data_IF_637307239804
#
_entry.id   IF_637307239804
#
_cell.length_a   1.000
_cell.length_b   1.000
_cell.length_c   1.000
_cell.angle_alpha   90.00
_cell.angle_beta   90.00
_cell.angle_gamma   90.00
#
_symmetry.space_group_name_H-M   'P 1'
#
loop_
_entity.id
_entity.type
_entity.pdbx_description
1 polymer ?
#
# COMPACT_ATOMS: atom_id res chain seq x y z
N UNK A 1 43.78 -41.13 22.83
CA UNK A 1 43.37 -40.45 23.90
C UNK A 1 41.95 -40.48 23.27
N UNK A 2 41.29 -41.04 24.32
CA UNK A 2 39.51 -41.05 23.45
C UNK A 2 39.39 -39.95 24.86
N UNK A 3 38.22 -39.06 24.64
CA UNK A 3 37.34 -38.27 24.81
C UNK A 3 36.18 -38.60 25.64
N UNK A 4 36.11 -38.95 27.04
CA UNK A 4 35.24 -39.49 27.85
C UNK A 4 33.87 -39.15 27.73
N UNK A 5 32.59 -40.15 27.51
CA UNK A 5 31.41 -39.86 27.00
C UNK A 5 30.76 -38.85 27.85
N UNK A 6 31.36 -38.62 29.03
CA UNK A 6 30.56 -37.56 29.94
C UNK A 6 30.79 -36.34 29.77
N UNK A 7 32.13 -35.82 28.81
CA UNK A 7 31.94 -34.49 27.74
C UNK A 7 30.86 -34.51 26.55
N UNK A 8 30.48 -35.61 25.84
CA UNK A 8 29.77 -35.04 24.67
C UNK A 8 28.08 -34.91 25.28
N UNK A 9 27.78 -35.56 26.47
CA UNK A 9 26.70 -35.28 27.33
C UNK A 9 26.54 -33.94 27.48
N UNK A 10 27.51 -33.15 28.05
CA UNK A 10 27.50 -31.64 28.69
C UNK A 10 27.35 -30.86 27.61
N UNK A 11 28.07 -31.22 25.93
CA UNK A 11 27.75 -30.03 24.91
C UNK A 11 26.60 -30.19 24.19
N UNK A 12 26.00 -31.23 24.27
CA UNK A 12 24.52 -31.54 23.52
C UNK A 12 23.36 -30.65 24.68
N UNK A 13 23.33 -30.58 25.92
CA UNK A 13 22.68 -30.18 26.87
C UNK A 13 22.70 -28.77 27.13
N UNK A 14 23.40 -28.20 26.43
CA UNK A 14 23.93 -26.40 25.81
C UNK A 14 23.11 -25.55 24.79
N UNK A 15 22.82 -27.18 23.76
CA UNK A 15 22.16 -26.19 22.70
C UNK A 15 20.78 -25.86 22.46
N UNK A 16 20.07 -26.48 23.18
CA UNK A 16 18.44 -27.24 23.24
C UNK A 16 17.62 -25.81 24.26
N UNK A 17 18.15 -24.24 24.46
CA UNK A 17 17.12 -23.91 24.80
C UNK A 17 17.37 -22.51 23.84
N UNK A 18 17.19 -22.47 22.97
CA UNK A 18 16.31 -20.91 22.21
C UNK A 18 14.92 -21.16 22.44
N UNK A 19 14.93 -20.12 23.60
CA UNK A 19 13.64 -19.48 23.53
C UNK A 19 13.20 -18.73 22.93
N UNK A 20 11.83 -19.54 22.14
CA UNK A 20 11.51 -19.11 21.04
C UNK A 20 11.00 -18.02 21.62
N UNK A 21 10.77 -16.83 21.63
CA UNK A 21 10.21 -15.33 22.13
C UNK A 21 8.60 -16.23 21.17
N UNK A 22 7.79 -16.16 21.73
CA UNK A 22 6.76 -16.15 21.26
C UNK A 22 6.06 -14.58 20.78
N UNK A 23 6.23 -13.73 20.36
CA UNK A 23 5.75 -12.53 19.66
C UNK A 23 4.09 -12.77 20.30
N UNK A 24 3.47 -12.25 21.21
CA UNK A 24 1.82 -12.48 21.19
C UNK A 24 1.44 -12.53 19.46
N UNK A 25 0.04 -12.86 19.23
CA UNK A 25 -0.36 -12.97 18.65
C UNK A 25 -1.13 -11.82 18.07
N UNK A 26 -0.87 -10.85 16.95
CA UNK A 26 -1.49 -9.66 17.41
C UNK A 26 -2.97 -10.08 17.48
N UNK A 27 -3.59 -9.45 18.03
CA UNK A 27 -4.95 -9.29 18.26
C UNK A 27 -6.09 -9.43 16.68
N UNK A 28 -7.34 -9.72 16.70
CA UNK A 28 -7.95 -9.61 15.37
C UNK A 28 -7.90 -8.04 14.73
N UNK A 29 -7.37 -7.94 13.19
CA UNK A 29 -7.01 -6.62 12.62
C UNK A 29 -8.56 -6.58 12.13
N UNK A 30 -8.88 -5.23 12.19
CA UNK A 30 -9.67 -4.97 12.04
C UNK A 30 -9.34 -3.70 10.67
N UNK A 31 -10.18 -4.19 9.27
CA UNK A 31 -9.01 -3.23 8.27
C UNK A 31 -10.34 -2.80 7.72
N UNK A 32 -10.47 -1.36 6.81
CA UNK A 32 -11.39 -0.40 6.59
C UNK A 32 -10.40 0.13 4.85
N UNK A 33 -11.04 -0.15 3.80
CA UNK A 33 -11.28 0.55 3.05
C UNK A 33 -12.33 1.71 2.91
N UNK A 34 -11.36 2.58 2.21
CA UNK A 34 -12.32 4.11 2.15
C UNK A 34 -12.23 4.25 0.60
N UNK A 35 -13.25 4.81 0.05
CA UNK A 35 -13.43 5.02 -1.40
C UNK A 35 -14.63 5.72 -1.27
N UNK A 36 -13.99 6.74 -1.92
CA UNK A 36 -14.39 8.22 -2.12
C UNK A 36 -14.76 8.56 -3.51
N UNK A 37 -16.06 9.56 -3.72
CA UNK A 37 -16.05 10.87 -5.26
C UNK A 37 -15.13 11.37 -5.10
N UNK A 38 -13.83 11.41 -5.77
CA UNK A 38 -13.17 12.69 -5.89
C UNK A 38 -13.94 14.23 -7.07
N UNK A 39 -12.95 15.07 -6.33
CA UNK A 39 -13.67 16.82 -6.51
C UNK A 39 -12.54 16.86 -7.75
N UNK A 40 -12.83 18.44 -8.75
CA UNK A 40 -11.15 18.51 -9.06
C UNK A 40 -10.52 19.65 -8.16
N UNK A 41 -10.93 19.58 -6.87
CA UNK A 41 -10.14 20.53 -5.59
C UNK A 41 -9.51 19.28 -5.01
N UNK A 42 -8.07 19.07 -4.79
CA UNK A 42 -6.78 18.30 -4.53
C UNK A 42 -7.35 18.41 -2.59
N UNK A 43 -6.80 19.58 -1.77
CA UNK A 43 -7.59 19.62 -0.28
C UNK A 43 -8.49 19.29 0.00
N UNK A 44 -10.19 19.50 -1.48
CA UNK A 44 -10.84 19.21 -0.17
C UNK A 44 -11.18 17.50 -0.47
N UNK A 45 -10.37 17.26 -1.51
CA UNK A 45 -10.31 15.08 -1.29
C UNK A 45 -9.58 14.89 0.26
N UNK A 46 -8.48 15.48 0.01
CA UNK A 46 -7.49 15.40 1.26
C UNK A 46 -8.43 15.14 2.17
N UNK A 47 -8.81 16.57 2.73
CA UNK A 47 -9.77 16.49 3.58
C UNK A 47 -11.11 15.60 3.68
N UNK A 48 -11.72 15.47 3.35
CA UNK A 48 -12.32 14.42 3.46
C UNK A 48 -12.03 13.00 3.61
N UNK A 49 -10.93 12.65 2.71
CA UNK A 49 -10.10 11.64 3.11
C UNK A 49 -9.61 11.11 4.69
N UNK A 50 -8.93 12.19 5.08
CA UNK A 50 -8.92 12.38 6.48
C UNK A 50 -9.95 11.96 7.31
N UNK A 51 -11.32 12.66 7.68
CA UNK A 51 -12.10 13.09 7.72
C UNK A 51 -12.93 10.94 7.92
N UNK A 52 -12.54 10.27 7.26
CA UNK A 52 -12.81 9.27 6.88
C UNK A 52 -11.82 8.55 7.37
N UNK A 53 -10.72 8.34 7.70
CA UNK A 53 -9.78 7.98 7.96
C UNK A 53 -10.00 7.88 9.90
N UNK A 54 -10.04 9.19 10.26
CA UNK A 54 -10.41 9.26 11.45
C UNK A 54 -11.87 8.53 12.03
N UNK A 55 -13.02 8.22 11.02
CA UNK A 55 -13.84 7.80 11.52
C UNK A 55 -13.88 6.09 11.53
N UNK A 56 -12.99 5.97 10.40
CA UNK A 56 -12.60 4.36 10.37
C UNK A 56 -11.88 3.53 11.58
N UNK A 57 -10.88 4.70 11.93
CA UNK A 57 -10.21 4.58 13.03
C UNK A 57 -10.89 4.72 14.13
N UNK A 58 -11.53 5.58 14.86
CA UNK A 58 -12.84 5.46 15.88
C UNK A 58 -13.70 4.18 15.82
N UNK A 59 -14.10 3.58 15.06
CA UNK A 59 -14.69 2.42 14.37
C UNK A 59 -13.70 1.46 15.14
N UNK A 60 -12.55 1.45 15.33
CA UNK A 60 -11.41 0.39 15.62
C UNK A 60 -10.85 -0.34 14.73
N UNK A 61 -10.93 0.73 12.80
CA UNK A 61 -9.83 0.36 12.18
C UNK A 61 -8.33 0.48 12.46
N UNK A 62 -7.44 -1.20 12.22
CA UNK A 62 -5.92 -1.20 12.58
C UNK A 62 -5.23 -0.65 11.52
N UNK A 63 -6.30 -1.25 10.36
CA UNK A 63 -4.97 -0.76 8.86
C UNK A 63 -6.29 -0.09 7.94
N UNK A 64 -6.16 0.77 7.36
CA UNK A 64 -6.66 1.58 6.74
C UNK A 64 -5.92 2.35 5.02
N UNK A 65 -6.79 1.63 4.45
CA UNK A 65 -6.59 1.22 2.78
C UNK A 65 -7.16 2.26 1.95
N UNK A 66 -6.63 3.10 1.39
CA UNK A 66 -7.15 4.19 0.52
C UNK A 66 -7.39 4.11 -1.06
N UNK A 67 -7.91 4.56 -1.86
CA UNK A 67 -7.59 4.21 -3.06
C UNK A 67 -6.91 4.84 -4.04
N UNK A 68 -6.72 4.41 -5.13
CA UNK A 68 -5.48 4.49 -5.92
C UNK A 68 -5.63 5.95 -6.35
N UNK A 69 -4.70 6.83 -6.09
CA UNK A 69 -4.85 8.43 -6.49
C UNK A 69 -6.04 9.28 -6.26
N UNK A 70 -6.00 8.83 -4.44
CA UNK A 70 -6.91 9.34 -4.60
C UNK A 70 -7.06 10.96 -4.24
N UNK A 71 -6.35 11.24 -3.60
CA UNK A 71 -6.65 13.07 -4.30
C UNK A 71 -6.98 13.61 -5.10
N UNK A 72 -7.04 12.95 -5.89
CA UNK A 72 -7.43 13.39 -7.50
C UNK A 72 -9.00 12.86 -7.97
N UNK A 73 -9.18 13.32 -8.83
CA UNK A 73 -10.27 12.33 -10.04
C UNK A 73 -9.02 11.75 -10.92
N UNK A 74 -9.53 10.53 -11.42
CA UNK A 74 -8.45 9.47 -12.13
C UNK A 74 -8.34 10.23 -13.21
N UNK A 75 -7.44 11.00 -13.53
CA UNK A 75 -7.17 11.27 -14.80
C UNK A 75 -6.71 10.69 -15.88
N UNK A 76 -5.87 9.79 -15.89
CA UNK A 76 -5.21 9.06 -16.60
C UNK A 76 -6.54 8.44 -17.48
N UNK A 77 -8.14 9.14 -17.72
CA UNK A 77 -8.93 8.93 -18.72
C UNK A 77 -8.22 9.46 -19.79
N UNK A 78 -7.40 10.49 -20.26
CA UNK A 78 -6.99 11.55 -21.03
C UNK A 78 -5.34 11.71 -20.73
N UNK A 79 -4.36 11.99 -22.16
CA UNK A 79 -3.28 12.06 -21.88
C UNK A 79 -3.32 13.88 -22.13
N UNK A 80 -3.08 14.29 -20.81
CA UNK A 80 -3.20 15.55 -20.53
C UNK A 80 -1.96 16.17 -19.60
N UNK A 81 -1.12 16.95 -19.85
CA UNK A 81 0.29 17.71 -19.71
C UNK A 81 0.16 18.21 -18.15
N UNK A 82 -0.84 18.66 -18.42
CA UNK A 82 -1.26 19.47 -17.22
C UNK A 82 -1.52 18.86 -15.94
N UNK A 83 -2.08 17.97 -15.96
CA UNK A 83 -2.16 16.57 -14.96
C UNK A 83 -0.84 16.72 -14.23
N UNK A 84 0.42 16.48 -14.77
CA UNK A 84 1.60 16.41 -14.22
C UNK A 84 1.83 17.26 -12.71
N UNK A 85 1.21 18.49 -12.91
CA UNK A 85 1.20 19.68 -11.77
C UNK A 85 0.52 18.72 -10.39
N UNK A 86 -0.22 17.64 -10.60
CA UNK A 86 -1.12 17.06 -9.40
C UNK A 86 0.25 16.19 -8.48
N UNK A 87 1.61 16.07 -9.26
CA UNK A 87 2.30 15.34 -8.88
C UNK A 87 3.41 15.72 -7.37
N UNK A 88 3.18 14.98 -6.74
CA UNK A 88 4.49 15.05 -5.63
C UNK A 88 5.21 14.55 -5.03
N UNK A 89 6.27 14.64 -4.30
CA UNK A 89 7.48 14.12 -3.84
C UNK A 89 6.85 12.99 -2.49
N UNK A 90 7.59 12.24 -2.24
CA UNK A 90 7.50 11.21 -1.31
C UNK A 90 8.62 10.86 -0.75
N UNK A 91 8.95 11.78 0.86
CA UNK A 91 7.42 12.42 1.46
C UNK A 91 7.68 13.87 0.50
N UNK A 92 6.38 14.25 0.85
CA UNK A 92 6.20 15.60 0.25
C UNK A 92 4.19 16.06 1.11
N UNK A 93 3.50 16.87 0.92
CA UNK A 93 2.66 17.54 1.46
C UNK A 93 1.30 16.56 1.97
N UNK A 94 1.03 15.68 1.39
CA UNK A 94 -0.14 14.92 1.16
C UNK A 94 0.54 13.60 2.27
N UNK A 95 1.97 13.47 2.03
CA UNK A 95 2.19 11.97 2.90
C UNK A 95 2.71 12.77 4.33
N UNK A 96 2.69 14.10 4.42
CA UNK A 96 3.00 14.25 5.80
C UNK A 96 1.83 14.31 6.76
N UNK A 97 0.37 14.90 6.06
CA UNK A 97 -0.59 14.76 6.77
C UNK A 97 -1.34 13.51 7.14
N UNK A 98 -1.02 12.96 6.30
CA UNK A 98 -0.91 11.24 6.58
C UNK A 98 -0.35 10.59 7.86
N UNK A 99 0.69 11.11 7.74
CA UNK A 99 1.78 10.57 8.95
C UNK A 99 1.18 10.97 10.10
N UNK A 100 0.72 12.44 9.79
CA UNK A 100 -0.07 13.15 11.16
C UNK A 100 -1.20 12.40 11.68
N UNK A 101 -2.40 12.35 10.78
CA UNK A 101 -3.32 11.27 11.32
C UNK A 101 -3.37 10.01 11.65
N UNK A 102 -2.21 9.39 11.02
CA UNK A 102 -1.61 8.11 11.24
C UNK A 102 -1.73 7.98 12.94
N UNK A 103 -0.64 9.09 13.55
CA UNK A 103 0.15 8.91 14.83
C UNK A 103 -1.17 9.39 15.45
N UNK A 104 -1.93 10.29 15.15
CA UNK A 104 -3.30 10.94 15.82
C UNK A 104 -4.36 9.62 16.20
N UNK A 105 -4.01 8.45 15.88
CA UNK A 105 -5.28 7.59 15.42
C UNK A 105 -5.07 6.21 15.61
N UNK A 106 -3.83 5.84 15.61
CA UNK A 106 -2.93 4.96 16.44
C UNK A 106 -3.32 3.62 14.65
N UNK A 107 -3.20 4.05 13.42
CA UNK A 107 -3.81 3.45 12.63
C UNK A 107 -2.55 3.20 11.17
N UNK A 108 -2.32 2.06 10.76
CA UNK A 108 -1.53 1.55 10.02
C UNK A 108 -2.32 1.98 8.52
N UNK A 109 -1.51 3.04 7.67
CA UNK A 109 -2.33 3.63 6.97
C UNK A 109 -1.74 3.29 5.40
N UNK A 110 -2.40 2.69 3.93
CA UNK A 110 -2.09 2.43 2.74
C UNK A 110 -2.29 3.48 1.58
N UNK A 111 -1.93 4.21 1.31
CA UNK A 111 -2.22 5.72 0.57
C UNK A 111 -1.54 5.36 -1.06
N UNK A 112 -2.62 5.47 -1.94
CA UNK A 112 -2.52 5.76 -3.38
C UNK A 112 -1.63 6.67 -3.68
N UNK A 113 -0.43 7.52 -4.67
CA UNK A 113 -0.47 8.59 -5.04
C UNK A 113 0.39 8.78 -5.97
N UNK A 114 0.21 9.97 -6.71
CA UNK A 114 0.82 10.38 -7.62
C UNK A 114 2.47 11.28 -7.30
N UNK A 115 3.82 9.87 -7.43
CA UNK A 115 4.69 10.25 -7.08
C UNK A 115 5.50 11.14 -7.88
N UNK A 116 6.83 12.48 -7.82
CA UNK A 116 7.33 13.30 -8.74
C UNK A 116 8.35 12.68 -8.14
N UNK A 117 9.32 11.61 -9.03
CA UNK A 117 10.38 11.03 -8.51
C UNK A 117 11.64 12.18 -8.49
N UNK A 118 11.75 12.55 -9.61
CA UNK A 118 12.59 13.66 -9.95
C UNK A 118 11.89 14.48 -11.23
N UNK A 119 12.56 15.29 -11.91
CA UNK A 119 12.08 16.33 -13.27
C UNK A 119 11.80 14.93 -14.11
N UNK A 120 10.53 14.75 -14.88
CA UNK A 120 10.77 13.87 -16.18
C UNK A 120 10.26 12.31 -15.28
N UNK A 121 10.37 12.06 -14.14
CA UNK A 121 10.18 10.94 -13.64
C UNK A 121 9.23 10.97 -12.77
N UNK A 122 8.25 10.09 -13.08
CA UNK A 122 6.98 9.52 -12.28
C UNK A 122 6.33 8.02 -12.13
N UNK A 123 5.78 8.84 -10.79
CA UNK A 123 5.49 6.80 -10.79
C UNK A 123 3.79 6.91 -9.72
N UNK A 124 2.75 5.82 -10.38
CA UNK A 124 1.65 5.76 -9.86
C UNK A 124 2.48 4.60 -8.37
N UNK A 125 2.38 5.42 -7.23
CA UNK A 125 3.11 4.69 -5.86
C UNK A 125 2.54 4.74 -5.02
N UNK A 126 2.65 3.88 -3.92
CA UNK A 126 1.43 3.75 -2.74
C UNK A 126 2.42 3.92 -1.48
N UNK A 127 1.93 4.15 -0.37
CA UNK A 127 2.88 4.32 0.59
C UNK A 127 2.71 3.12 1.73
N UNK A 128 3.52 2.85 2.58
CA UNK A 128 3.18 2.58 3.92
C UNK A 128 3.12 3.56 5.25
N UNK A 129 2.04 3.62 5.67
CA UNK A 129 2.72 4.65 7.06
C UNK A 129 2.37 3.54 7.76
N UNK A 130 3.25 3.70 9.21
CA UNK A 130 2.93 3.27 10.51
C UNK A 130 2.13 3.84 11.30
N UNK A 131 1.45 3.01 12.58
CA UNK A 131 0.56 3.97 13.60
C UNK A 131 1.39 5.18 14.03
N UNK A 132 2.65 5.31 14.14
CA UNK A 132 3.60 6.18 15.27
C UNK A 132 3.51 7.38 14.00
N UNK A 133 2.90 7.00 12.79
CA UNK A 133 3.33 8.32 11.68
C UNK A 133 4.69 7.73 10.93
N UNK A 134 5.10 7.30 11.22
CA UNK A 134 6.68 6.79 10.24
C UNK A 134 6.17 6.18 8.86
N UNK A 135 6.81 6.93 7.84
CA UNK A 135 6.65 5.84 6.71
C UNK A 135 7.58 4.58 6.70
N UNK A 136 6.89 3.70 6.69
CA UNK A 136 7.79 2.17 6.66
C UNK A 136 7.88 2.05 5.01
N UNK A 137 7.84 2.58 3.92
CA UNK A 137 8.42 2.27 2.84
C UNK A 137 7.04 2.81 1.91
N UNK A 138 7.84 2.73 0.58
CA UNK A 138 6.69 2.74 -0.79
C UNK A 138 6.97 1.39 -1.56
N UNK A 139 6.00 1.20 -2.21
CA UNK A 139 5.80 0.63 -3.73
C UNK A 139 5.49 1.02 -4.73
N UNK A 140 5.76 1.44 -5.66
CA UNK A 140 5.91 1.40 -7.38
C UNK A 140 4.93 0.51 -7.93
N UNK A 141 3.80 0.76 -9.01
CA UNK A 141 2.93 0.02 -9.92
C UNK A 141 4.02 -0.37 -10.51
N UNK A 142 3.98 -1.66 -10.91
CA UNK A 142 5.07 -2.60 -12.16
C UNK A 142 4.39 -2.77 -13.09
N UNK A 143 3.03 -3.07 -13.22
CA UNK A 143 2.02 -3.07 -14.19
C UNK A 143 1.50 -1.67 -14.80
N UNK A 144 1.94 -0.88 -15.61
CA UNK A 144 1.09 0.13 -15.89
C UNK A 144 0.47 -0.07 -17.30
N UNK A 145 -1.34 0.22 -17.00
CA UNK A 145 -2.24 -0.05 -17.84
C UNK A 145 -2.22 0.99 -19.19
N UNK A 146 -2.41 0.42 -20.46
CA UNK A 146 -2.33 1.37 -21.62
C UNK A 146 -4.23 1.23 -22.41
N UNK A 147 -4.89 1.01 -21.75
CA UNK A 147 -5.97 0.87 -22.54
C UNK A 147 -6.90 2.05 -22.53
N UNK A 148 -7.71 1.98 -23.38
CA UNK A 148 -8.98 2.95 -23.32
C UNK A 148 -9.50 3.43 -22.10
N UNK A 149 -9.38 4.87 -22.39
CA UNK A 149 -9.49 5.42 -20.08
C UNK A 149 -8.65 5.43 -19.72
N UNK A 150 -7.55 4.79 -19.57
CA UNK A 150 -6.43 4.16 -18.93
C UNK A 150 -5.13 4.42 -19.17
N UNK A 151 -5.03 5.50 -19.93
CA UNK A 151 -3.36 6.02 -20.65
C UNK A 151 -2.64 6.08 -19.91
N UNK A 152 -2.34 5.34 -18.77
CA UNK A 152 -1.35 5.02 -17.29
C UNK A 152 0.62 5.57 -17.77
N UNK A 153 0.35 4.65 -19.13
CA UNK A 153 1.99 4.97 -19.30
C UNK A 153 2.13 6.10 -20.39
N UNK A 154 1.46 7.05 -20.63
CA UNK A 154 1.54 8.83 -20.64
C UNK A 154 2.02 9.04 -19.15
N UNK A 155 1.69 8.94 -18.10
CA UNK A 155 2.28 9.46 -16.81
C UNK A 155 2.89 8.69 -15.59
N UNK A 156 3.14 7.71 -16.08
CA UNK A 156 3.96 6.74 -15.09
C UNK A 156 4.91 5.78 -15.75
N UNK A 157 6.62 5.63 -15.42
CA UNK A 157 7.36 4.77 -15.22
C UNK A 157 7.17 3.54 -14.70
N UNK A 158 6.79 2.30 -14.85
CA UNK A 158 6.73 0.75 -14.25
C UNK A 158 7.55 1.12 -13.08
N UNK A 159 7.42 0.39 -11.69
CA UNK A 159 7.91 0.32 -10.63
C UNK A 159 9.39 -0.37 -10.66
N UNK A 160 10.24 -0.16 -9.88
CA UNK A 160 11.72 0.00 -9.86
C UNK A 160 11.93 -0.81 -8.28
N UNK A 161 11.16 -0.96 -7.43
CA UNK A 161 11.62 -1.03 -6.26
C UNK A 161 11.08 -2.81 -6.06
N UNK A 162 10.26 -3.17 -7.20
CA UNK A 162 10.04 -5.11 -6.60
C UNK A 162 9.16 -5.13 -5.76
N UNK A 163 8.78 -6.40 -5.90
CA UNK A 163 7.57 -6.66 -5.12
C UNK A 163 7.92 -7.44 -3.60
N UNK A 164 7.45 -6.47 -2.80
CA UNK A 164 7.71 -6.85 -1.21
C UNK A 164 7.04 -6.39 -0.02
N UNK A 165 7.00 -7.31 0.74
CA UNK A 165 6.21 -6.67 2.21
C UNK A 165 6.48 -5.52 3.36
N UNK A 166 5.83 -5.18 3.77
CA UNK A 166 6.03 -4.10 4.86
C UNK A 166 5.71 -4.68 6.36
N UNK A 167 7.04 -4.65 7.13
CA UNK A 167 6.89 -4.82 8.62
C UNK A 167 5.99 -3.51 9.28
N UNK A 168 5.18 -3.78 9.75
CA UNK A 168 4.07 -2.84 10.57
C UNK A 168 3.71 -3.42 11.77
N UNK A 169 2.95 -2.64 12.98
CA UNK A 169 2.71 -3.08 14.29
C UNK A 169 1.70 -3.80 14.20
N UNK A 170 0.97 -4.18 12.77
CA UNK A 170 -0.32 -5.73 12.58
C UNK A 170 0.26 -6.44 11.64
N UNK A 171 1.16 -6.34 11.32
CA UNK A 171 1.99 -7.53 10.67
C UNK A 171 2.75 -7.09 9.50
N UNK A 172 2.97 -8.32 8.67
CA UNK A 172 3.35 -8.13 7.06
C UNK A 172 2.25 -7.48 5.94
N UNK A 173 2.29 -6.27 5.80
CA UNK A 173 1.44 -5.89 4.70
C UNK A 173 1.94 -6.04 3.62
N UNK A 174 1.76 -6.02 2.37
CA UNK A 174 2.09 -6.72 1.06
C UNK A 174 0.99 -5.56 -0.02
N UNK A 175 1.65 -4.71 -1.02
CA UNK A 175 1.06 -3.51 -1.15
C UNK A 175 1.33 -4.03 -3.06
N UNK A 176 0.60 -4.27 -3.66
CA UNK A 176 0.01 -4.07 -5.17
C UNK A 176 -0.45 -2.61 -5.43
N UNK A 177 -0.80 -2.30 -6.96
CA UNK A 177 -1.69 -1.35 -7.35
C UNK A 177 -2.35 -2.27 -8.34
N UNK A 178 -4.02 -1.91 -8.22
CA UNK A 178 -4.95 -1.98 -9.35
C UNK A 178 -4.55 -2.82 -10.40
N UNK A 179 -3.79 -2.61 -11.63
CA UNK A 179 -3.69 -3.69 -12.77
C UNK A 179 -2.75 -4.64 -11.92
N UNK A 180 -1.88 -4.52 -10.81
CA UNK A 180 -1.06 -5.76 -10.94
C UNK A 180 -2.42 -6.97 -10.22
N UNK A 181 -3.55 -6.55 -9.92
CA UNK A 181 -4.07 -7.57 -9.32
C UNK A 181 -4.26 -8.81 -10.35
N UNK A 182 -4.25 -8.57 -11.81
CA UNK A 182 -4.44 -8.91 -13.10
C UNK A 182 -2.97 -10.00 -13.60
N UNK A 183 -2.12 -9.80 -12.77
CA UNK A 183 -0.47 -10.47 -12.59
C UNK A 183 -0.51 -11.37 -11.52
N UNK A 184 -0.26 -13.06 -11.51
CA UNK A 184 -0.63 -13.61 -10.55
C UNK A 184 0.75 -13.49 -9.79
N UNK A 185 1.59 -13.08 -10.50
CA UNK A 185 2.84 -13.07 -9.80
C UNK A 185 3.07 -11.99 -8.90
N UNK A 186 2.27 -11.22 -9.23
CA UNK A 186 2.35 -10.18 -8.31
C UNK A 186 1.63 -10.23 -6.58
N UNK A 187 0.86 -10.79 -6.52
CA UNK A 187 0.24 -11.63 -5.10
C UNK A 187 1.65 -12.66 -4.95
N UNK A 188 1.76 -13.46 -5.29
CA UNK A 188 2.67 -14.37 -5.43
C UNK A 188 4.06 -13.98 -4.58
N UNK A 189 4.74 -13.07 -5.76
CA UNK A 189 6.56 -12.57 -4.67
C UNK A 189 6.06 -11.84 -3.63
N UNK A 190 4.67 -11.04 -3.75
CA UNK A 190 4.46 -10.21 -2.06
C UNK A 190 4.54 -11.04 -1.29
N UNK A 191 3.57 -12.15 -1.37
CA UNK A 191 3.32 -12.92 -0.69
C UNK A 191 4.77 -14.07 0.16
N UNK A 192 5.32 -13.93 -1.23
CA UNK A 192 6.61 -15.23 -0.99
C UNK A 192 7.71 -14.22 -0.21
N UNK A 193 7.54 -12.95 -0.43
CA UNK A 193 8.47 -11.74 0.75
C UNK A 193 7.68 -11.43 2.09
N UNK A 194 6.90 -12.64 2.52
CA UNK A 194 6.30 -13.01 4.04
C UNK A 194 5.12 -11.88 3.99
N UNK A 195 4.04 -11.29 3.09
CA UNK A 195 3.06 -10.61 2.89
C UNK A 195 1.76 -11.42 3.78
N UNK A 196 1.54 -10.89 5.11
CA UNK A 196 0.28 -11.89 5.51
C UNK A 196 -1.20 -11.14 4.87
N UNK A 197 -1.25 -9.51 4.89
CA UNK A 197 -1.90 -9.07 3.88
C UNK A 197 -1.52 -8.48 3.03
N UNK A 198 -2.76 -8.52 1.84
CA UNK A 198 -2.01 -8.33 0.86
C UNK A 198 -3.40 -6.82 0.36
N UNK A 199 -3.09 -5.39 0.08
CA UNK A 199 -3.88 -4.15 -0.18
C UNK A 199 -3.85 -4.12 -1.61
N UNK A 200 -4.69 -3.95 -2.23
CA UNK A 200 -4.46 -3.25 -3.63
C UNK A 200 -5.06 -2.02 -3.74
N UNK A 201 -5.01 -0.64 -3.59
CA UNK A 201 -5.48 0.61 -3.79
C UNK A 201 -5.97 0.74 -4.91
N UNK A 202 -6.99 1.15 -5.67
CA UNK A 202 -7.64 0.74 -7.41
C UNK A 202 -8.48 1.90 -7.52
N UNK A 203 -8.23 2.22 -8.75
CA UNK A 203 -9.10 3.16 -9.62
C UNK A 203 -9.52 2.42 -10.74
N UNK A 204 -10.66 1.90 -10.90
CA UNK A 204 -11.28 1.06 -11.67
C UNK A 204 -12.94 1.22 -11.29
N UNK A 205 -13.42 1.24 -12.80
CA UNK A 205 -14.96 1.27 -13.04
C UNK A 205 -15.32 1.19 -14.59
N UNK A 206 -16.64 1.12 -14.50
CA UNK A 206 -17.33 0.07 -15.63
C UNK A 206 -17.63 1.54 -16.44
N UNK A 207 -17.16 1.76 -17.48
CA UNK A 207 -17.35 2.56 -18.72
C UNK A 207 -19.03 2.45 -18.94
N UNK A 208 -19.56 3.36 -19.20
CA UNK A 208 -20.97 3.21 -19.53
C UNK A 208 -21.46 2.79 -20.50
N UNK A 209 -20.23 2.77 -21.93
CA UNK A 209 -21.03 1.84 -23.23
C UNK A 209 -21.24 -0.13 -22.71
N UNK A 210 -20.36 -0.33 -21.96
CA UNK A 210 -19.40 -1.51 -21.22
C UNK A 210 -20.12 -1.98 -20.12
N UNK A 211 -21.33 -1.15 -19.49
CA UNK A 211 -22.35 -1.52 -18.95
C UNK A 211 -23.57 -2.06 -19.47
N UNK A 212 -23.85 -1.49 -20.67
CA UNK A 212 -25.11 -1.86 -21.67
C UNK A 212 -24.56 -3.32 -22.14
N UNK A 213 -23.14 -3.68 -22.00
CA UNK A 213 -22.71 -5.03 -23.21
C UNK A 213 -22.51 -6.07 -22.10
N UNK A 214 -21.88 -5.62 -21.03
CA UNK A 214 -20.97 -6.95 -20.31
C UNK A 214 -21.76 -7.11 -18.73
N UNK A 215 -22.57 -5.40 -18.28
CA UNK A 215 -22.94 -5.31 -16.88
C UNK A 215 -24.58 -6.33 -16.73
N UNK A 216 -24.77 -6.90 -17.10
CA UNK A 216 -26.33 -8.24 -17.65
C UNK A 216 -26.15 -9.31 -16.71
N UNK A 217 -25.03 -9.96 -16.35
CA UNK A 217 -24.52 -10.97 -15.87
C UNK A 217 -24.50 -11.05 -14.64
#
# INVERSE_FOLDING_TARGET
>A
MGLSSQTLKKRVKAMNTTKTSSTPSPGPIKVAAIQLTCSDNVDDNIDRTIDQIVSAASAGANLICLQELFSSRYFCQYEDHDQFALAESIPGPTTQRLCEVAASNDAVIVAGLFERRTAGLFHNSAVVIESDGSIVGTYRKMHIPDDPFFYEKFYFTPGDLGFKSFTTSIGQVGVCICWDQWFPESARLTALAGAQILVYPTAIGWQAAEKSEFGAS
#
